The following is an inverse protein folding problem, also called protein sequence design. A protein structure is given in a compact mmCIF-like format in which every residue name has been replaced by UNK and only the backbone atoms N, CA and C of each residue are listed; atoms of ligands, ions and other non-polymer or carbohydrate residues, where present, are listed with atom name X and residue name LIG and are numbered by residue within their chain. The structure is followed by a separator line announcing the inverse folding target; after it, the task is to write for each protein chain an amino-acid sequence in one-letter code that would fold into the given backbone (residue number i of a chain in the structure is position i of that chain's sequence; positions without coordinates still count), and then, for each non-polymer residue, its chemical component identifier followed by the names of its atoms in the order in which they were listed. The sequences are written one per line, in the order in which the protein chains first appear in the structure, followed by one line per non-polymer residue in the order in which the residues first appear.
data_IF_915406658082
#
_entry.id   IF_915406658082
#
_cell.length_a   1.000
_cell.length_b   1.000
_cell.length_c   1.000
_cell.angle_alpha   90.00
_cell.angle_beta   90.00
_cell.angle_gamma   90.00
#
_symmetry.space_group_name_H-M   'P 1'
#
loop_
_entity.id
_entity.type
_entity.pdbx_description
1 polymer ?
#
# COMPACT_ATOMS: atom_id res chain seq x y z
N UNK A 1 26.84 -13.86 -71.77
CA UNK A 1 26.09 -12.46 -71.45
C UNK A 1 25.14 -12.93 -70.00
N UNK A 2 25.54 -12.02 -68.79
CA UNK A 2 25.06 -12.17 -67.30
C UNK A 2 25.61 -13.30 -66.51
N UNK A 3 26.29 -12.76 -65.60
CA UNK A 3 25.82 -12.40 -64.46
C UNK A 3 25.68 -13.65 -63.23
N UNK A 4 25.94 -14.45 -62.59
CA UNK A 4 26.61 -14.39 -61.08
C UNK A 4 25.11 -12.95 -60.10
N UNK A 5 24.97 -13.91 -59.29
CA UNK A 5 24.89 -14.08 -57.69
C UNK A 5 24.51 -14.58 -57.15
N UNK A 6 25.36 -15.35 -56.44
CA UNK A 6 24.93 -16.13 -55.25
C UNK A 6 24.33 -15.45 -53.78
N UNK A 7 23.38 -15.70 -52.82
CA UNK A 7 23.00 -15.49 -51.61
C UNK A 7 21.97 -16.24 -51.56
N UNK A 8 21.44 -17.64 -51.28
CA UNK A 8 20.78 -18.16 -50.57
C UNK A 8 20.66 -18.08 -49.50
N UNK A 9 20.21 -17.09 -48.68
CA UNK A 9 19.48 -17.03 -47.52
C UNK A 9 19.92 -17.82 -46.19
N UNK A 10 20.69 -18.05 -45.54
CA UNK A 10 21.27 -18.38 -43.88
C UNK A 10 19.84 -18.53 -42.89
N UNK A 11 18.70 -18.81 -43.52
CA UNK A 11 17.29 -18.66 -42.48
C UNK A 11 17.55 -19.52 -41.35
N UNK A 12 18.67 -19.03 -40.28
CA UNK A 12 18.65 -19.78 -39.17
C UNK A 12 17.13 -19.28 -38.20
N UNK A 13 16.53 -20.56 -39.04
CA UNK A 13 14.94 -20.57 -38.06
C UNK A 13 15.41 -21.64 -36.57
N UNK A 14 15.99 -21.00 -35.98
CA UNK A 14 15.72 -21.58 -34.31
C UNK A 14 14.52 -20.83 -33.69
N UNK A 15 13.74 -22.18 -34.15
CA UNK A 15 12.48 -22.65 -33.53
C UNK A 15 12.52 -23.40 -32.37
N UNK A 16 13.05 -22.54 -31.53
CA UNK A 16 12.89 -22.67 -29.58
C UNK A 16 11.69 -22.67 -29.32
N UNK A 17 11.24 -24.26 -29.39
CA UNK A 17 10.02 -25.08 -28.58
C UNK A 17 9.44 -24.29 -27.67
N UNK A 18 8.13 -24.52 -27.97
CA UNK A 18 6.72 -24.02 -27.30
C UNK A 18 6.80 -24.45 -25.64
N UNK A 19 8.04 -25.55 -24.93
CA UNK A 19 7.81 -25.63 -23.93
C UNK A 19 8.44 -24.79 -22.88
N UNK A 20 8.74 -23.36 -22.94
CA UNK A 20 8.67 -22.74 -22.23
C UNK A 20 7.78 -21.32 -22.49
N UNK A 21 6.85 -21.36 -21.01
CA UNK A 21 6.27 -20.35 -21.50
C UNK A 21 6.57 -18.99 -20.79
N UNK A 22 7.42 -18.54 -21.81
CA UNK A 22 8.06 -17.12 -21.43
C UNK A 22 6.83 -16.28 -22.21
N UNK A 23 5.78 -15.51 -21.02
CA UNK A 23 5.27 -14.45 -21.72
C UNK A 23 6.11 -13.41 -21.70
N UNK A 24 6.29 -12.31 -22.70
CA UNK A 24 6.78 -11.69 -23.70
C UNK A 24 6.40 -10.41 -22.94
N UNK A 25 6.04 -9.97 -21.74
CA UNK A 25 5.56 -9.24 -21.13
C UNK A 25 6.72 -7.94 -20.96
N UNK A 26 6.33 -6.94 -21.66
CA UNK A 26 6.61 -5.27 -21.56
C UNK A 26 6.11 -4.45 -20.69
N UNK A 27 7.07 -3.94 -20.01
CA UNK A 27 7.10 -3.35 -18.71
C UNK A 27 7.35 -1.63 -19.49
N UNK A 28 6.56 -0.36 -19.13
CA UNK A 28 7.21 0.71 -19.42
C UNK A 28 7.38 1.08 -18.30
N UNK A 29 8.47 1.73 -18.61
CA UNK A 29 9.67 2.43 -17.84
C UNK A 29 9.13 3.78 -17.10
N UNK A 30 7.80 4.51 -18.02
CA UNK A 30 7.44 5.73 -17.97
C UNK A 30 7.19 6.36 -19.11
N UNK A 31 6.91 7.65 -19.38
CA UNK A 31 6.44 8.38 -20.36
C UNK A 31 7.41 9.53 -20.61
N UNK A 32 8.14 9.69 -21.67
CA UNK A 32 9.20 11.07 -22.17
C UNK A 32 8.17 11.81 -22.12
N UNK A 33 8.63 13.19 -21.97
CA UNK A 33 9.87 13.67 -21.09
C UNK A 33 9.87 13.41 -20.02
N UNK A 34 8.66 13.28 -18.57
CA UNK A 34 8.66 13.42 -17.47
C UNK A 34 10.03 12.27 -16.79
N UNK A 35 10.36 11.06 -17.35
CA UNK A 35 11.82 10.73 -17.49
C UNK A 35 13.26 10.73 -18.33
N UNK A 36 13.57 11.35 -17.57
CA UNK A 36 15.47 11.61 -18.58
C UNK A 36 16.09 9.92 -18.62
N UNK A 37 16.64 10.17 -19.63
CA UNK A 37 16.93 9.17 -20.61
C UNK A 37 18.23 8.48 -19.43
N UNK A 38 18.73 9.12 -18.62
CA UNK A 38 19.35 8.09 -17.09
C UNK A 38 18.70 7.69 -16.62
N UNK A 39 17.45 8.06 -16.17
CA UNK A 39 17.03 7.38 -15.42
C UNK A 39 16.45 6.29 -15.61
N UNK A 40 15.68 6.02 -16.85
CA UNK A 40 15.10 5.50 -18.12
C UNK A 40 16.55 4.07 -17.72
N UNK A 41 17.55 4.83 -18.05
CA UNK A 41 18.53 3.05 -18.64
C UNK A 41 18.89 2.80 -16.88
N UNK A 42 18.31 3.23 -16.09
CA UNK A 42 19.25 2.87 -14.03
C UNK A 42 17.64 1.83 -14.30
N UNK A 43 16.62 2.28 -14.41
CA UNK A 43 15.31 1.61 -14.29
C UNK A 43 15.52 -0.03 -15.42
N UNK A 44 15.73 0.12 -16.42
CA UNK A 44 16.23 -0.75 -16.86
C UNK A 44 17.17 -1.71 -16.47
N UNK A 45 18.32 -1.34 -16.33
CA UNK A 45 19.45 -2.05 -15.83
C UNK A 45 19.17 -2.98 -14.47
N UNK A 46 18.47 -2.00 -13.21
CA UNK A 46 17.53 -2.82 -12.41
C UNK A 46 16.67 -3.80 -12.57
N UNK A 47 15.80 -3.24 -13.63
CA UNK A 47 14.74 -4.86 -14.00
C UNK A 47 15.24 -5.74 -14.99
N UNK A 48 16.74 -5.79 -15.39
CA UNK A 48 17.94 -6.82 -15.96
C UNK A 48 17.84 -7.42 -14.93
N UNK A 49 18.95 -6.68 -13.47
CA UNK A 49 19.03 -7.80 -12.15
C UNK A 49 17.83 -8.45 -11.50
N UNK A 50 16.84 -7.87 -11.99
CA UNK A 50 15.69 -8.72 -11.14
C UNK A 50 15.35 -9.88 -11.93
N UNK A 51 15.54 -10.13 -13.05
CA UNK A 51 15.81 -10.85 -14.37
C UNK A 51 16.78 -12.46 -14.44
N UNK A 52 17.51 -11.64 -13.87
CA UNK A 52 19.10 -12.13 -13.54
C UNK A 52 18.58 -13.24 -12.00
N UNK A 53 17.81 -12.74 -11.51
CA UNK A 53 17.98 -13.50 -10.42
C UNK A 53 16.19 -14.05 -10.34
N UNK A 54 15.97 -14.67 -11.56
CA UNK A 54 14.65 -15.19 -11.43
C UNK A 54 13.36 -14.34 -11.15
N UNK A 55 13.25 -13.48 -10.97
CA UNK A 55 11.94 -12.62 -10.04
C UNK A 55 11.60 -12.04 -11.59
N UNK A 56 10.09 -11.60 -11.87
CA UNK A 56 9.43 -11.06 -13.10
C UNK A 56 9.56 -9.67 -12.34
N UNK A 57 10.20 -8.28 -12.92
CA UNK A 57 10.04 -6.95 -12.83
C UNK A 57 8.59 -6.56 -12.17
N UNK A 58 7.66 -6.97 -13.49
CA UNK A 58 6.60 -6.59 -13.64
C UNK A 58 5.52 -7.57 -12.19
N UNK A 59 5.60 -8.09 -11.57
CA UNK A 59 5.06 -8.82 -10.21
C UNK A 59 5.82 -7.84 -9.07
N UNK A 60 7.20 -7.98 -9.46
CA UNK A 60 7.72 -6.84 -8.44
C UNK A 60 7.09 -5.24 -8.33
N UNK A 61 7.04 -4.73 -9.44
CA UNK A 61 5.93 -3.79 -9.39
C UNK A 61 4.64 -3.40 -9.19
N UNK A 62 4.15 -4.85 -9.33
CA UNK A 62 2.73 -5.47 -9.18
C UNK A 62 2.81 -5.27 -6.94
N UNK A 63 3.26 -5.87 -6.72
CA UNK A 63 3.48 -6.21 -5.43
C UNK A 63 4.35 -4.86 -4.94
N UNK A 64 4.55 -4.03 -4.87
CA UNK A 64 5.09 -2.69 -4.60
C UNK A 64 3.86 -1.84 -4.54
N UNK A 65 3.13 -1.51 -5.53
CA UNK A 65 1.65 -1.21 -5.67
C UNK A 65 0.30 -1.50 -4.64
N UNK A 66 0.85 -2.83 -4.62
CA UNK A 66 0.19 -3.61 -4.11
C UNK A 66 0.68 -3.20 -2.06
N UNK A 67 1.48 -2.91 -1.93
CA UNK A 67 1.89 -2.48 -0.87
C UNK A 67 1.81 -1.02 -0.80
N UNK A 68 1.53 -0.31 -1.17
CA UNK A 68 1.71 0.86 -1.37
C UNK A 68 -0.06 1.24 -0.70
N UNK A 69 -1.27 0.50 -1.57
CA UNK A 69 -2.16 0.58 -1.77
C UNK A 69 -2.74 -0.19 -0.48
N UNK A 70 -2.31 -1.32 0.48
CA UNK A 70 -2.62 -2.17 1.32
C UNK A 70 -2.06 -0.96 2.48
N UNK A 71 -0.90 -0.17 2.14
CA UNK A 71 -0.75 0.46 3.84
C UNK A 71 -1.50 1.42 3.90
N UNK A 72 -2.16 2.37 2.62
CA UNK A 72 -3.13 3.29 2.71
C UNK A 72 -4.82 2.73 3.19
N UNK A 73 -4.68 1.77 2.60
CA UNK A 73 -6.19 0.54 2.59
C UNK A 73 -6.33 0.11 4.23
N UNK A 74 -4.93 -0.32 5.12
CA UNK A 74 -5.16 -0.89 6.44
C UNK A 74 -4.61 0.19 7.33
N UNK A 75 -4.74 1.02 7.10
CA UNK A 75 -4.73 2.10 8.24
C UNK A 75 -5.59 2.42 9.14
N UNK A 76 -4.77 2.67 10.67
CA UNK A 76 -6.30 2.97 11.92
C UNK A 76 -7.29 3.47 11.58
N UNK A 77 -6.66 4.71 10.82
CA UNK A 77 -7.80 5.90 10.57
C UNK A 77 -8.69 5.59 9.48
N UNK A 78 -8.36 4.53 8.55
CA UNK A 78 -10.02 4.24 7.76
C UNK A 78 -10.68 2.95 8.23
N UNK A 79 -10.02 2.31 8.87
CA UNK A 79 -11.24 1.49 10.16
C UNK A 79 -11.51 1.90 11.23
N UNK A 80 -11.13 3.57 11.85
CA UNK A 80 -11.99 3.77 12.67
C UNK A 80 -13.29 4.97 11.67
N UNK A 81 -12.83 5.24 10.74
CA UNK A 81 -13.60 5.47 9.80
C UNK A 81 -15.19 5.05 9.46
N UNK A 82 -14.49 3.08 9.32
CA UNK A 82 -15.82 1.89 8.93
C UNK A 82 -16.47 2.12 10.09
N UNK A 83 -15.84 1.77 11.35
CA UNK A 83 -16.23 1.84 12.73
C UNK A 83 -17.22 2.82 13.13
N UNK A 84 -16.65 3.83 13.02
CA UNK A 84 -17.35 5.37 13.45
C UNK A 84 -19.06 5.43 12.54
N UNK A 85 -18.88 4.83 11.03
CA UNK A 85 -20.00 4.80 10.09
C UNK A 85 -20.89 3.68 10.11
N UNK A 86 -20.53 2.46 11.30
CA UNK A 86 -21.70 1.23 11.72
C UNK A 86 -22.47 1.95 13.17
N UNK A 87 -21.09 2.82 13.92
CA UNK A 87 -21.78 3.55 14.90
C UNK A 87 -22.94 4.11 14.54
N UNK A 88 -22.88 5.10 13.58
CA UNK A 88 -23.67 5.76 13.63
C UNK A 88 -25.30 5.44 12.60
N UNK A 89 -25.50 3.92 12.64
CA UNK A 89 -26.69 3.57 12.60
C UNK A 89 -27.12 2.76 14.09
N UNK A 90 -26.24 2.89 14.76
CA UNK A 90 -27.18 2.11 16.38
C UNK A 90 -27.06 3.53 17.50
N UNK A 91 -26.64 4.79 16.94
CA UNK A 91 -26.71 5.86 18.11
C UNK A 91 -26.93 7.23 17.37
N UNK A 92 -27.89 7.68 17.82
CA UNK A 92 -28.56 8.93 17.41
C UNK A 92 -27.90 10.07 17.36
N UNK A 93 -27.72 10.64 15.95
CA UNK A 93 -27.12 12.08 15.38
C UNK A 93 -27.43 13.02 16.82
N UNK A 94 -26.45 14.07 17.10
CA UNK A 94 -27.37 15.00 18.23
C UNK A 94 -25.67 15.94 18.73
N UNK A 95 -25.72 17.16 18.96
CA UNK A 95 -24.60 18.11 19.22
C UNK A 95 -24.17 17.41 21.02
N UNK A 96 -24.66 16.83 21.22
CA UNK A 96 -24.41 16.33 22.76
C UNK A 96 -24.66 14.85 22.63
N UNK A 97 -24.26 14.26 21.19
CA UNK A 97 -24.39 12.74 21.55
C UNK A 97 -23.27 11.66 21.85
N UNK A 98 -23.19 11.05 22.14
CA UNK A 98 -22.07 9.80 22.11
C UNK A 98 -21.55 10.02 20.99
N UNK A 99 -21.57 9.89 19.72
CA UNK A 99 -20.87 10.25 18.58
C UNK A 99 -20.23 11.66 18.10
N UNK A 100 -20.59 12.87 18.92
CA UNK A 100 -20.06 13.69 18.69
C UNK A 100 -18.83 13.59 20.15
N UNK A 101 -19.34 13.11 20.86
CA UNK A 101 -17.56 12.71 22.21
C UNK A 101 -16.57 11.84 21.48
N UNK A 102 -17.02 10.57 20.75
CA UNK A 102 -16.06 10.11 20.34
C UNK A 102 -15.31 10.44 19.48
N UNK A 103 -16.38 11.51 17.92
CA UNK A 103 -15.30 12.23 17.26
C UNK A 103 -14.47 12.93 17.90
N UNK A 104 -14.15 13.61 18.79
CA UNK A 104 -14.05 14.83 19.63
C UNK A 104 -12.94 14.52 19.96
N UNK A 105 -12.97 13.15 20.65
CA UNK A 105 -11.28 12.70 21.62
C UNK A 105 -10.64 11.54 20.76
N UNK A 106 -11.42 11.13 19.79
CA UNK A 106 -10.35 10.35 18.81
C UNK A 106 -9.87 11.18 18.00
N UNK A 107 -10.64 12.21 17.62
CA UNK A 107 -9.78 13.29 17.03
C UNK A 107 -8.39 14.12 17.72
N UNK A 108 -8.84 14.35 19.12
CA UNK A 108 -7.84 15.07 19.49
C UNK A 108 -6.22 14.12 20.29
N UNK A 109 -6.55 12.48 20.38
CA UNK A 109 -5.57 11.72 21.44
C UNK A 109 -5.74 10.77 20.93
N UNK A 110 -6.86 10.19 20.05
CA UNK A 110 -6.21 8.97 19.07
C UNK A 110 -5.41 9.05 18.01
N UNK A 111 -6.33 9.80 16.94
CA UNK A 111 -5.86 9.56 15.56
C UNK A 111 -4.26 10.35 15.00
N UNK A 112 -3.94 11.46 16.45
CA UNK A 112 -2.45 11.96 16.12
C UNK A 112 -1.13 10.65 16.60
N UNK A 113 -1.71 9.78 16.99
CA UNK A 113 -0.68 8.76 17.61
C UNK A 113 -0.94 7.54 16.96
N UNK A 114 -2.08 7.13 16.22
CA UNK A 114 -2.54 5.93 15.78
C UNK A 114 -2.86 6.09 13.86
N UNK A 115 -3.05 7.05 13.80
CA UNK A 115 -4.00 7.37 12.63
C UNK A 115 -3.32 6.68 11.04
N UNK A 116 -1.97 6.99 11.01
CA UNK A 116 -1.00 6.84 9.86
C UNK A 116 -0.23 5.01 10.56
N UNK A 117 -0.65 4.90 11.58
CA UNK A 117 -0.15 3.45 11.36
C UNK A 117 -1.35 2.12 10.93
N UNK A 118 -0.56 1.05 10.22
CA UNK A 118 -1.02 -0.36 9.84
C UNK A 118 -1.55 -0.77 11.12
N UNK A 119 -3.17 -1.55 10.76
CA UNK A 119 -3.80 -1.81 12.00
C UNK A 119 -2.91 -3.06 12.40
N UNK A 120 -2.38 -3.72 11.85
CA UNK A 120 -1.61 -5.12 11.87
C UNK A 120 -0.43 -4.57 12.79
N UNK A 121 0.03 -3.58 12.57
CA UNK A 121 1.25 -3.15 13.80
C UNK A 121 0.85 -2.91 14.88
N UNK A 122 -0.06 -2.24 15.29
CA UNK A 122 -0.37 -1.93 16.74
C UNK A 122 -0.57 -2.84 17.34
N UNK A 123 -0.16 -2.84 18.56
CA UNK A 123 -0.10 -3.66 20.20
C UNK A 123 -0.72 -3.05 21.06
N UNK A 124 -0.99 -3.89 21.84
CA UNK A 124 -1.43 -3.75 23.01
C UNK A 124 -0.41 -2.74 23.82
N UNK A 125 0.92 -2.46 23.80
CA UNK A 125 1.45 -1.26 24.57
C UNK A 125 1.15 -0.17 23.96
N UNK A 126 0.33 0.09 22.55
CA UNK A 126 0.61 1.41 21.99
C UNK A 126 -0.68 2.14 22.62
N UNK A 127 -1.80 1.28 22.47
CA UNK A 127 -3.27 1.93 22.86
C UNK A 127 -2.76 1.96 24.53
N UNK A 128 -2.25 1.02 25.29
CA UNK A 128 -2.29 1.71 26.76
C UNK A 128 -1.08 2.88 26.37
N UNK A 129 -0.38 3.50 25.62
CA UNK A 129 0.67 4.50 25.69
C UNK A 129 -0.52 5.40 25.51
N UNK A 130 -1.41 5.49 24.63
CA UNK A 130 -2.62 6.25 24.28
C UNK A 130 -3.44 7.15 25.48
N UNK A 131 -3.88 5.96 26.08
CA UNK A 131 -4.52 5.90 27.59
C UNK A 131 -3.96 6.64 28.47
N UNK A 132 -2.57 6.15 28.91
CA UNK A 132 -1.63 6.94 29.38
C UNK A 132 -1.52 8.38 29.48
N UNK A 133 -1.60 9.13 28.34
CA UNK A 133 -1.06 9.99 27.35
C UNK A 133 -2.60 10.88 28.04
N UNK A 134 -3.90 9.92 27.81
CA UNK A 134 -5.38 11.23 28.15
C UNK A 134 -5.23 11.13 30.13
N UNK A 135 -4.86 10.01 30.82
CA UNK A 135 -4.74 9.99 31.87
C UNK A 135 -3.32 11.03 32.75
N UNK A 136 -2.41 11.04 31.84
CA UNK A 136 -1.36 12.32 32.48
C UNK A 136 -2.05 13.84 32.07
N UNK A 137 -3.35 13.68 31.48
CA UNK A 137 -3.89 15.40 31.32
C UNK A 137 -5.17 15.40 32.57
N UNK A 138 -4.96 14.51 33.33
CA UNK A 138 -5.86 14.20 34.46
C UNK A 138 -7.53 14.22 34.24
N UNK A 139 -7.84 13.91 33.03
CA UNK A 139 -9.11 13.35 32.67
C UNK A 139 -9.04 12.07 32.64
N UNK A 140 -9.85 11.33 33.78
CA UNK A 140 -9.48 10.04 34.39
C UNK A 140 -10.83 9.36 33.30
N UNK A 141 -12.43 9.90 33.13
CA UNK A 141 -13.22 9.70 32.75
C UNK A 141 -13.48 9.29 30.97
N UNK A 142 -12.29 10.38 30.34
CA UNK A 142 -12.29 10.06 29.23
C UNK A 142 -11.41 8.70 29.29
N UNK A 143 -10.70 8.36 29.52
CA UNK A 143 -9.44 7.40 29.64
C UNK A 143 -10.43 5.80 30.05
N UNK A 144 -10.95 5.72 30.91
CA UNK A 144 -12.02 4.66 31.11
C UNK A 144 -13.26 4.90 29.74
N UNK A 145 -13.38 5.79 29.26
CA UNK A 145 -14.51 5.70 27.91
C UNK A 145 -13.78 5.26 26.95
N UNK A 146 -12.43 5.83 26.52
CA UNK A 146 -11.63 5.19 25.50
C UNK A 146 -10.86 4.00 25.53
N UNK A 147 -10.84 3.03 26.84
CA UNK A 147 -10.48 2.03 27.12
C UNK A 147 -11.90 1.28 26.64
N UNK A 148 -13.12 1.43 26.75
CA UNK A 148 -14.58 0.70 26.38
C UNK A 148 -14.39 1.01 24.65
N UNK A 149 -14.40 1.92 24.37
CA UNK A 149 -14.21 2.17 22.84
C UNK A 149 -12.98 1.31 22.07
N UNK A 150 -11.79 1.27 22.44
CA UNK A 150 -10.52 0.10 22.24
C UNK A 150 -11.16 -1.44 22.12
N UNK A 151 -12.17 -1.37 23.33
CA UNK A 151 -12.56 -2.88 23.50
C UNK A 151 -13.89 -3.37 22.27
N UNK A 152 -14.47 -2.01 21.94
CA UNK A 152 -15.22 -2.30 20.74
C UNK A 152 -14.97 -2.05 19.23
N UNK A 153 -13.69 -1.86 18.88
CA UNK A 153 -12.92 -1.45 18.11
C UNK A 153 -12.74 -2.90 17.55
#
# INVERSE_FOLDING_TARGET
MASVWLFRRWAVSHGISAITGWVNRSASLGRYPEIGLRKARVLRDEAHELLAKGINPCTVRKQKRQAESLATGHSFKTFYSLWLDHRRLELREGRQSTLSQIQRIFSKDVLPALGESSIFEIRRSDLLEVIARIERRKTLTIAEKVRTWFNQL
#
